data_IF_122413736627
#
_entry.id   IF_122413736627
#
_cell.length_a   1.000
_cell.length_b   1.000
_cell.length_c   1.000
_cell.angle_alpha   90.00
_cell.angle_beta   90.00
_cell.angle_gamma   90.00
#
_symmetry.space_group_name_H-M   'P 1'
#
loop_
_entity.id
_entity.type
_entity.pdbx_description
1 polymer ?
#
# COMPACT_ATOMS: atom_id res chain seq x y z
N UNK A 1 -0.70 -22.99 0.75
CA UNK A 1 0.14 -22.10 0.79
C UNK A 1 -0.73 -20.41 0.55
N UNK A 2 -1.83 -20.32 0.88
CA UNK A 2 -2.56 -18.50 1.10
C UNK A 2 -2.75 -18.66 2.32
N UNK A 3 -2.85 -19.51 3.13
CA UNK A 3 -2.79 -18.85 4.26
C UNK A 3 -2.34 -17.66 4.97
N UNK A 4 -0.86 -17.50 4.98
CA UNK A 4 -0.22 -16.39 5.64
C UNK A 4 0.02 -15.57 5.39
N UNK A 5 -0.53 -15.37 3.38
CA UNK A 5 -1.20 -13.68 2.94
C UNK A 5 -2.03 -13.24 2.90
N UNK A 6 -3.01 -14.56 3.45
CA UNK A 6 -4.12 -14.21 4.02
C UNK A 6 -4.25 -13.10 5.06
N UNK A 7 -3.96 -13.93 5.96
CA UNK A 7 -3.38 -13.38 7.72
C UNK A 7 -2.41 -11.96 7.86
N UNK A 8 -1.45 -12.32 6.21
CA UNK A 8 -1.04 -10.82 6.73
C UNK A 8 -1.83 -9.27 6.55
N UNK A 9 -2.72 -9.94 5.10
CA UNK A 9 -3.79 -9.23 4.94
C UNK A 9 -4.70 -8.37 5.52
N UNK A 10 -5.38 -10.08 6.52
CA UNK A 10 -6.43 -9.47 7.30
C UNK A 10 -6.16 -8.44 8.38
N UNK A 11 -4.55 -8.64 9.07
CA UNK A 11 -3.80 -7.69 10.17
C UNK A 11 -3.70 -6.52 9.45
N UNK A 12 -3.08 -6.05 8.29
CA UNK A 12 -3.15 -4.55 7.91
C UNK A 12 -4.51 -4.21 7.89
N UNK A 13 -5.41 -4.76 6.88
CA UNK A 13 -7.25 -4.64 7.40
C UNK A 13 -7.57 -4.17 9.05
N UNK A 14 -6.87 -4.85 9.58
CA UNK A 14 -7.57 -4.43 11.01
C UNK A 14 -6.44 -3.27 11.85
N UNK A 15 -5.42 -2.78 10.97
CA UNK A 15 -4.70 -2.15 11.35
C UNK A 15 -5.16 -0.42 10.68
N UNK A 16 -5.68 -0.83 9.62
CA UNK A 16 -6.11 0.83 8.48
C UNK A 16 -7.92 0.59 9.05
N UNK A 17 -8.24 0.04 10.10
CA UNK A 17 -9.66 0.24 10.36
C UNK A 17 -9.37 0.74 12.22
N UNK A 18 -8.12 0.26 12.52
CA UNK A 18 -8.05 1.37 14.15
C UNK A 18 -7.20 2.13 13.65
N UNK A 19 -8.26 3.55 14.23
CA UNK A 19 -7.91 5.01 14.16
C UNK A 19 -6.69 5.37 14.64
N UNK A 20 -6.14 5.19 15.89
CA UNK A 20 -4.83 4.92 16.37
C UNK A 20 -3.98 4.73 15.66
N UNK A 21 -3.91 4.33 15.01
CA UNK A 21 -2.44 3.68 14.36
C UNK A 21 -2.93 3.47 12.53
N UNK A 22 -3.97 3.99 12.10
CA UNK A 22 -4.19 4.02 10.83
C UNK A 22 -3.25 4.77 9.62
N UNK A 23 -3.42 5.82 10.33
CA UNK A 23 -2.31 7.37 10.02
C UNK A 23 -1.07 6.75 9.77
N UNK A 24 -0.29 5.95 10.81
CA UNK A 24 0.96 5.89 10.65
C UNK A 24 1.58 4.55 10.19
N UNK A 25 0.08 3.87 10.01
CA UNK A 25 0.92 2.45 8.85
C UNK A 25 0.36 3.08 7.60
N UNK A 26 -0.64 4.09 7.05
CA UNK A 26 -0.79 4.43 6.02
C UNK A 26 0.67 5.39 5.49
N UNK A 27 0.95 6.08 6.58
CA UNK A 27 2.36 6.25 6.17
C UNK A 27 3.33 5.66 5.49
N UNK A 28 3.21 4.49 6.41
CA UNK A 28 4.44 3.67 6.51
C UNK A 28 4.43 2.66 5.00
N UNK A 29 2.96 2.43 4.68
CA UNK A 29 2.77 1.93 3.34
C UNK A 29 3.58 3.31 1.96
N UNK A 30 3.17 4.21 2.36
CA UNK A 30 3.60 5.21 1.64
C UNK A 30 5.27 5.19 1.41
N UNK A 31 5.71 5.53 2.32
CA UNK A 31 7.10 5.58 2.50
C UNK A 31 7.61 4.38 2.06
N UNK A 32 7.24 3.22 2.26
CA UNK A 32 7.96 1.81 1.44
C UNK A 32 8.05 2.23 -0.19
N UNK A 33 6.82 2.60 -0.39
CA UNK A 33 6.57 2.72 -2.01
C UNK A 33 7.72 3.86 -2.34
N UNK A 34 7.81 5.13 -1.56
CA UNK A 34 8.59 6.44 -2.06
C UNK A 34 9.90 5.82 -1.93
N UNK A 35 10.63 5.10 -1.05
CA UNK A 35 11.58 4.66 -1.28
C UNK A 35 11.93 3.53 -1.60
N UNK A 36 11.20 2.91 -2.33
CA UNK A 36 11.25 1.40 -3.58
C UNK A 36 11.31 1.79 -4.63
N UNK A 37 10.66 3.07 -5.16
CA UNK A 37 10.52 3.34 -6.72
C UNK A 37 11.85 3.30 -7.71
N UNK A 38 12.89 3.14 -7.25
CA UNK A 38 14.12 3.25 -7.85
C UNK A 38 14.80 1.92 -8.42
N UNK A 39 13.49 0.82 -7.42
CA UNK A 39 13.90 -0.50 -7.84
C UNK A 39 13.16 -1.03 -9.03
N UNK A 40 12.42 -0.64 -9.97
CA UNK A 40 11.96 -1.18 -11.00
C UNK A 40 12.61 -0.39 -12.53
N UNK A 41 14.01 0.35 -11.97
CA UNK A 41 14.28 0.76 -13.38
C UNK A 41 15.23 -0.14 -13.74
N UNK A 42 15.13 -0.53 -15.26
CA UNK A 42 15.43 -1.75 -15.61
C UNK A 42 17.22 -1.82 -15.78
N UNK A 43 18.46 -1.06 -15.53
CA UNK A 43 19.69 -0.56 -14.68
C UNK A 43 19.60 -1.42 -13.78
N UNK A 44 18.88 -1.31 -12.37
CA UNK A 44 18.63 -2.19 -11.20
C UNK A 44 18.72 -3.57 -11.36
N UNK A 45 18.39 -4.21 -12.58
CA UNK A 45 18.16 -5.64 -12.23
C UNK A 45 19.90 -5.44 -12.41
N UNK A 46 20.88 -5.37 -12.99
CA UNK A 46 21.73 -5.61 -13.22
C UNK A 46 22.93 -5.54 -12.62
N UNK A 47 22.54 -4.68 -11.98
CA UNK A 47 24.01 -4.51 -10.55
C UNK A 47 23.25 -5.01 -9.53
N UNK A 48 24.35 -5.94 -9.02
CA UNK A 48 24.35 -6.63 -7.65
C UNK A 48 23.83 -5.97 -6.54
N UNK A 49 24.53 -4.60 -6.48
CA UNK A 49 24.91 -3.50 -5.12
C UNK A 49 23.05 -3.14 -4.89
N UNK A 50 22.36 -3.58 -6.14
CA UNK A 50 20.71 -2.53 -5.99
C UNK A 50 19.85 -3.51 -4.92
N UNK A 51 20.71 -5.09 -4.98
CA UNK A 51 20.07 -5.99 -3.77
C UNK A 51 19.68 -5.70 -2.78
N UNK A 52 21.09 -4.74 -2.52
CA UNK A 52 21.15 -3.99 -0.92
C UNK A 52 20.51 -2.59 -0.85
N UNK A 53 20.31 -2.20 -2.14
CA UNK A 53 19.40 -0.80 -2.05
C UNK A 53 17.58 -0.41 -1.69
N UNK A 54 17.51 -1.90 -2.13
CA UNK A 54 15.88 -1.75 -2.22
C UNK A 54 15.28 -3.33 -1.34
N UNK A 55 14.22 -3.30 -0.91
CA UNK A 55 13.21 -4.76 -0.20
C UNK A 55 13.54 -5.61 -1.13
N UNK A 56 13.37 -6.75 -0.80
CA UNK A 56 13.45 -7.93 -1.85
C UNK A 56 12.02 -8.21 -2.55
N UNK A 57 12.00 -8.94 -3.72
CA UNK A 57 10.89 -9.23 -4.69
C UNK A 57 9.88 -10.00 -3.77
N UNK A 58 9.75 -10.73 -2.57
CA UNK A 58 8.51 -11.45 -1.78
C UNK A 58 8.10 -10.44 -0.96
N UNK A 59 8.71 -9.05 -0.70
CA UNK A 59 8.10 -8.33 0.47
C UNK A 59 7.12 -7.29 -0.12
N UNK A 60 7.70 -6.82 -1.86
CA UNK A 60 6.64 -5.75 -2.85
C UNK A 60 5.75 -6.99 -3.23
N UNK A 61 5.81 -8.08 -3.67
CA UNK A 61 4.35 -9.15 -3.77
C UNK A 61 3.70 -8.79 -2.73
N UNK A 62 4.00 -9.12 -1.74
CA UNK A 62 2.63 -9.19 -0.19
C UNK A 62 2.51 -7.85 -0.36
N UNK A 63 3.50 -6.94 -0.06
CA UNK A 63 2.59 -5.79 -0.11
C UNK A 63 1.96 -4.94 -1.48
N UNK A 64 1.92 -5.31 -2.13
CA UNK A 64 0.99 -5.51 -3.56
C UNK A 64 -0.37 -5.99 -3.38
N UNK A 65 -0.45 -6.88 -2.92
CA UNK A 65 -1.26 -8.27 -2.59
C UNK A 65 -1.97 -7.20 -1.41
N UNK A 66 -1.36 -6.78 -0.57
CA UNK A 66 -1.93 -6.13 0.67
C UNK A 66 -3.11 -4.82 0.41
N UNK A 67 -2.52 -4.04 -0.50
CA UNK A 67 -2.59 -2.77 -1.32
C UNK A 67 -4.15 -3.35 -2.20
N UNK A 68 -3.62 -4.46 -2.70
CA UNK A 68 -5.15 -4.83 -3.60
C UNK A 68 -6.17 -5.74 -2.96
N UNK A 69 -6.11 -5.86 -1.80
CA UNK A 69 -7.21 -6.42 -0.71
C UNK A 69 -7.74 -5.15 -0.30
N UNK A 70 -6.83 -3.98 0.17
CA UNK A 70 -7.39 -3.15 1.13
C UNK A 70 -7.92 -1.79 0.09
N UNK A 71 -7.58 -1.84 -1.89
CA UNK A 71 -8.41 -1.45 -2.25
C UNK A 71 -9.52 -1.95 -2.97
N UNK A 72 -9.64 -3.32 -2.64
CA UNK A 72 -11.31 -4.42 -2.91
C UNK A 72 -12.74 -3.09 -2.89
N UNK A 73 -13.14 -2.79 -1.65
CA UNK A 73 -14.22 -1.99 -1.65
C UNK A 73 -14.35 -0.95 -2.56
N UNK A 74 -13.24 -0.39 -2.89
CA UNK A 74 -13.41 0.32 -4.43
C UNK A 74 -13.57 -0.09 -5.81
N UNK A 75 -13.06 -0.94 -5.79
CA UNK A 75 -12.70 -2.03 -7.51
C UNK A 75 -14.16 -2.50 -8.29
N UNK A 76 -14.67 -2.45 -6.69
CA UNK A 76 -16.23 -3.56 -6.58
C UNK A 76 -17.06 -2.78 -7.97
N UNK A 77 -17.54 -3.43 -8.67
CA UNK A 77 -18.50 -2.36 -9.77
C UNK A 77 -19.85 -1.84 -9.05
N UNK A 78 -20.12 -0.82 -9.46
CA UNK A 78 -20.95 0.39 -8.80
C UNK A 78 -20.60 0.31 -7.29
N UNK A 79 -19.72 0.08 -6.85
CA UNK A 79 -19.28 0.61 -5.99
C UNK A 79 -19.71 1.80 -5.16
N UNK A 80 -20.37 2.39 -3.97
CA UNK A 80 -20.56 4.10 -3.88
C UNK A 80 -19.52 4.24 -2.68
N UNK A 81 -18.37 3.19 -2.83
CA UNK A 81 -17.25 3.87 -1.81
C UNK A 81 -16.00 4.35 -2.69
N UNK A 82 -16.31 3.99 -4.07
CA UNK A 82 -15.96 4.57 -5.07
C UNK A 82 -15.63 6.17 -4.72
N UNK A 83 -16.97 6.84 -4.93
CA UNK A 83 -16.96 8.37 -4.46
C UNK A 83 -16.32 8.76 -3.51
N UNK A 84 -15.68 8.09 -2.37
CA UNK A 84 -15.01 8.36 -1.31
C UNK A 84 -13.44 8.57 -1.58
N UNK A 85 -13.07 8.52 -2.60
CA UNK A 85 -12.01 8.46 -3.41
C UNK A 85 -11.84 10.12 -3.85
N UNK A 86 -10.83 11.64 -3.38
CA UNK A 86 -11.31 12.43 -4.15
C UNK A 86 -10.43 12.29 -5.08
N UNK A 87 -10.33 12.41 -6.68
CA UNK A 87 -10.28 12.77 -7.26
C UNK A 87 -8.86 13.81 -7.77
N UNK A 88 -8.94 14.79 -6.75
CA UNK A 88 -8.08 15.91 -6.86
C UNK A 88 -6.85 15.67 -6.11
N UNK A 89 -5.77 15.72 -6.79
CA UNK A 89 -4.89 15.97 -6.23
C UNK A 89 -4.57 17.10 -5.10
N UNK A 90 -5.25 17.90 -4.99
CA UNK A 90 -4.65 19.09 -4.08
C UNK A 90 -5.74 19.56 -2.62
N UNK A 91 -5.49 18.27 -2.04
CA UNK A 91 -5.66 18.49 -0.36
C UNK A 91 -4.47 19.03 -0.15
N UNK A 92 -4.87 19.84 1.07
CA UNK A 92 -3.70 20.74 1.91
C UNK A 92 -2.99 19.30 2.76
N UNK A 93 -2.05 19.43 2.75
CA UNK A 93 -1.42 18.39 3.86
C UNK A 93 -1.92 17.57 5.27
N UNK A 94 -3.28 18.21 5.27
CA UNK A 94 -3.99 17.88 6.93
C UNK A 94 -5.15 17.19 6.66
N UNK A 95 -5.42 17.01 5.25
CA UNK A 95 -6.76 16.29 4.97
C UNK A 95 -6.59 14.84 4.54
N UNK A 96 -6.42 14.25 4.85
CA UNK A 96 -6.61 12.47 4.33
C UNK A 96 -7.11 11.93 5.93
N UNK A 97 -8.51 12.74 5.72
CA UNK A 97 -9.30 11.07 6.98
C UNK A 97 -10.12 10.75 5.66
N UNK A 98 -9.97 9.26 4.84
CA UNK A 98 -10.61 8.42 4.69
C UNK A 98 -11.80 8.18 5.85
N UNK A 99 -12.67 8.97 5.77
CA UNK A 99 -13.54 7.90 7.04
C UNK A 99 -13.87 6.62 6.21
N UNK A 100 -12.81 5.47 6.70
CA UNK A 100 -13.99 4.22 6.36
C UNK A 100 -15.35 3.63 7.01
#
# INVERSE_FOLDING_TARGET
MRTYQQDLSDLFLAFVKNGDVRNDILKWIGDCLIENRGKNKEWSSHNPLTAYLYVSDGFLLNLNLILLNLARPFSEPYSSKLLKINPCKESKPNEMIVKL
#
